data_IF_422537522610
#
_entry.id   IF_422537522610
#
_cell.length_a   1.000
_cell.length_b   1.000
_cell.length_c   1.000
_cell.angle_alpha   90.00
_cell.angle_beta   90.00
_cell.angle_gamma   90.00
#
_symmetry.space_group_name_H-M   'P 1'
#
loop_
_entity.id
_entity.type
_entity.pdbx_description
1 polymer ?
#
# COMPACT_ATOMS: atom_id res chain seq x y z
N UNK A 1 2.28 32.57 32.03
CA UNK A 1 1.65 32.76 30.59
C UNK A 1 2.64 31.43 29.92
N UNK A 2 1.86 30.14 29.06
CA UNK A 2 2.97 29.85 28.22
C UNK A 2 2.29 30.20 27.05
N UNK A 3 3.51 30.33 25.99
CA UNK A 3 2.73 30.22 24.67
C UNK A 3 2.47 28.98 23.91
N UNK A 4 1.18 28.87 23.49
CA UNK A 4 1.31 27.58 22.57
C UNK A 4 1.19 27.89 21.11
N UNK A 5 2.44 27.24 20.70
CA UNK A 5 2.71 27.28 19.49
C UNK A 5 1.77 26.56 18.68
N UNK A 6 0.99 26.83 18.02
CA UNK A 6 -0.12 26.37 16.97
C UNK A 6 1.09 25.93 15.63
N UNK A 7 0.73 24.43 16.07
CA UNK A 7 2.09 23.75 14.50
C UNK A 7 0.71 23.60 13.71
N UNK A 8 0.45 24.69 12.56
CA UNK A 8 -0.14 24.62 11.34
C UNK A 8 0.14 23.53 10.66
N UNK A 9 -1.38 22.48 10.66
CA UNK A 9 -1.41 21.57 9.51
C UNK A 9 -0.52 21.72 8.42
N UNK A 10 0.62 20.55 7.71
CA UNK A 10 1.07 20.47 6.93
C UNK A 10 0.62 19.68 5.67
N UNK A 11 -0.27 20.37 4.70
CA UNK A 11 -0.70 19.86 3.59
C UNK A 11 -0.01 18.89 2.80
N UNK A 12 -0.61 17.73 2.92
CA UNK A 12 0.12 17.03 2.03
C UNK A 12 0.31 17.05 0.57
N UNK A 13 1.20 16.88 0.41
CA UNK A 13 1.28 17.20 -1.39
C UNK A 13 0.86 15.57 -1.98
N UNK A 14 -0.21 16.31 -2.94
CA UNK A 14 -1.01 14.68 -3.80
C UNK A 14 0.32 14.04 -4.03
N UNK A 15 0.07 12.93 -4.39
CA UNK A 15 1.17 12.15 -5.09
C UNK A 15 1.17 12.36 -6.51
N UNK A 16 1.87 12.75 -7.53
CA UNK A 16 1.83 13.17 -8.71
C UNK A 16 1.81 11.80 -9.15
N UNK A 17 0.74 11.74 -10.17
CA UNK A 17 0.36 10.98 -11.33
C UNK A 17 1.92 10.72 -12.18
N UNK A 18 2.47 9.88 -12.57
CA UNK A 18 3.75 9.99 -13.33
C UNK A 18 3.17 8.91 -14.76
N UNK A 19 2.17 9.66 -15.50
CA UNK A 19 1.46 9.92 -16.66
C UNK A 19 1.63 10.99 -17.73
N UNK A 20 2.93 10.61 -17.49
CA UNK A 20 3.22 11.75 -19.18
C UNK A 20 3.47 10.82 -19.88
N UNK A 21 2.13 10.26 -20.95
CA UNK A 21 2.91 10.10 -22.46
C UNK A 21 4.04 10.71 -23.00
N UNK A 22 5.32 10.84 -23.31
CA UNK A 22 5.87 11.52 -24.54
C UNK A 22 5.65 10.69 -25.60
N UNK A 23 5.13 11.90 -26.64
CA UNK A 23 5.10 11.17 -27.95
C UNK A 23 6.35 12.27 -28.09
N UNK A 24 7.12 11.05 -28.79
CA UNK A 24 8.76 11.66 -29.56
C UNK A 24 8.66 11.38 -30.64
N UNK A 25 8.63 12.56 -31.67
CA UNK A 25 8.46 12.42 -33.00
C UNK A 25 9.62 12.01 -33.68
N UNK A 26 10.64 11.12 -34.33
CA UNK A 26 11.36 10.84 -35.06
C UNK A 26 12.28 12.09 -36.11
N UNK A 27 13.43 11.96 -35.59
CA UNK A 27 14.21 12.62 -36.74
C UNK A 27 15.69 12.28 -36.32
N UNK A 28 16.48 11.91 -37.33
CA UNK A 28 17.39 11.39 -37.76
C UNK A 28 18.89 11.88 -38.17
N UNK A 29 19.71 11.16 -36.84
CA UNK A 29 21.36 11.07 -37.69
C UNK A 29 22.30 10.81 -36.57
N UNK A 30 22.80 9.59 -36.79
CA UNK A 30 24.14 8.85 -36.49
C UNK A 30 25.10 9.75 -35.54
N UNK A 31 25.44 8.72 -34.56
CA UNK A 31 26.80 8.60 -33.75
C UNK A 31 26.93 7.54 -33.40
N UNK A 32 27.24 6.77 -33.27
CA UNK A 32 27.98 5.48 -32.63
C UNK A 32 28.51 5.68 -31.37
N UNK A 33 27.65 4.82 -30.14
CA UNK A 33 27.99 4.40 -28.62
C UNK A 33 27.22 3.86 -28.49
N UNK A 34 27.28 2.05 -28.35
CA UNK A 34 26.78 1.35 -27.93
C UNK A 34 27.50 1.18 -26.47
N UNK A 35 26.55 1.65 -25.93
CA UNK A 35 25.95 1.08 -24.37
C UNK A 35 24.81 1.30 -24.02
N UNK A 36 24.43 -0.61 -25.03
CA UNK A 36 22.82 -1.14 -24.65
C UNK A 36 23.26 -1.16 -23.15
N UNK A 37 22.53 -0.09 -22.25
CA UNK A 37 22.36 -0.26 -20.77
C UNK A 37 21.97 -1.45 -20.54
N UNK A 38 22.10 -2.46 -19.32
CA UNK A 38 22.04 -3.36 -18.92
C UNK A 38 20.49 -3.61 -18.40
N UNK A 39 19.88 -2.30 -18.64
CA UNK A 39 18.61 -1.79 -17.99
C UNK A 39 17.77 -2.35 -18.55
N UNK A 40 17.50 -2.30 -19.88
CA UNK A 40 16.33 -3.36 -20.70
C UNK A 40 16.27 -4.81 -21.16
N UNK A 41 17.07 -5.25 -20.02
CA UNK A 41 17.33 -7.14 -19.97
C UNK A 41 16.11 -7.31 -20.11
N UNK A 42 15.59 -8.88 -20.20
CA UNK A 42 14.64 -9.23 -19.77
C UNK A 42 14.90 -10.04 -18.45
N UNK A 43 13.82 -9.81 -17.62
CA UNK A 43 13.88 -10.67 -16.20
C UNK A 43 14.15 -11.92 -16.39
N UNK A 44 15.61 -12.25 -15.66
CA UNK A 44 15.58 -13.51 -15.26
C UNK A 44 14.53 -14.71 -14.29
N UNK A 45 14.21 -15.69 -15.09
CA UNK A 45 13.53 -16.65 -13.81
C UNK A 45 13.48 -16.62 -12.49
N UNK A 46 15.19 -16.53 -12.24
CA UNK A 46 15.23 -16.17 -10.67
C UNK A 46 14.15 -14.77 -9.78
N UNK A 47 14.38 -14.14 -10.99
CA UNK A 47 14.17 -12.68 -10.13
C UNK A 47 12.48 -12.85 -10.38
N UNK A 48 11.83 -13.28 -11.24
CA UNK A 48 10.35 -13.71 -11.92
C UNK A 48 9.45 -14.68 -10.64
N UNK A 49 10.76 -15.11 -10.60
CA UNK A 49 10.36 -15.93 -8.87
C UNK A 49 10.34 -15.26 -7.41
N UNK A 50 10.99 -14.51 -7.25
CA UNK A 50 11.21 -13.38 -6.25
C UNK A 50 10.02 -12.25 -6.27
N UNK A 51 9.57 -12.13 -7.29
CA UNK A 51 8.66 -10.88 -7.19
C UNK A 51 7.11 -11.32 -7.20
N UNK A 52 7.22 -12.27 -8.62
CA UNK A 52 5.58 -12.87 -8.46
C UNK A 52 4.90 -12.96 -7.32
N UNK A 53 5.03 -13.62 -5.83
CA UNK A 53 5.09 -13.65 -4.91
C UNK A 53 4.64 -12.57 -4.44
N UNK A 54 5.83 -11.46 -4.25
CA UNK A 54 5.61 -9.57 -3.51
C UNK A 54 4.42 -9.67 -4.67
N UNK A 55 3.94 -9.53 -5.49
CA UNK A 55 3.06 -8.43 -6.21
C UNK A 55 1.64 -9.06 -5.85
N UNK A 56 1.81 -10.61 -5.68
CA UNK A 56 0.48 -11.07 -5.71
C UNK A 56 0.00 -10.95 -4.42
N UNK A 57 1.26 -10.70 -3.30
CA UNK A 57 0.67 -10.27 -1.70
C UNK A 57 0.47 -8.92 -1.77
N UNK A 58 0.92 -8.53 -2.55
CA UNK A 58 0.81 -6.74 -2.30
C UNK A 58 -0.75 -6.34 -2.83
N UNK A 59 -1.17 -6.85 -4.36
CA UNK A 59 -2.35 -6.71 -4.56
C UNK A 59 -3.57 -7.48 -3.64
N UNK A 60 -3.38 -8.47 -3.01
CA UNK A 60 -4.04 -8.81 -1.62
C UNK A 60 -3.95 -8.17 -0.70
N UNK A 61 -3.25 -7.20 -0.23
CA UNK A 61 -3.02 -6.66 0.49
C UNK A 61 -4.00 -5.23 0.53
N UNK A 62 -3.71 -4.48 -0.65
CA UNK A 62 -4.47 -3.82 -1.17
C UNK A 62 -6.38 -3.94 -1.64
N UNK A 63 -6.22 -5.29 -1.81
CA UNK A 63 -7.86 -5.67 -2.20
C UNK A 63 -8.37 -5.58 -0.50
N UNK A 64 -7.44 -5.68 0.71
CA UNK A 64 -8.26 -5.99 1.47
C UNK A 64 -7.83 -4.57 2.91
N UNK A 65 -7.11 -4.18 2.61
CA UNK A 65 -7.34 -2.68 2.76
C UNK A 65 -8.05 -1.29 1.86
N UNK A 66 -8.53 -1.55 0.97
CA UNK A 66 -9.43 -0.87 0.14
C UNK A 66 -10.78 -1.18 0.90
N UNK A 67 -11.07 -2.50 1.40
CA UNK A 67 -12.25 -2.84 2.08
C UNK A 67 -12.72 -2.72 3.04
N UNK A 68 -11.51 -2.58 3.80
CA UNK A 68 -11.34 -2.33 5.25
C UNK A 68 -11.68 -0.61 5.48
N UNK A 69 -11.34 0.15 4.54
CA UNK A 69 -12.20 1.62 4.53
C UNK A 69 -13.01 1.66 4.12
N UNK A 70 -13.54 1.10 3.48
CA UNK A 70 -15.13 0.75 2.36
C UNK A 70 -15.65 0.29 4.16
N UNK A 71 -15.25 -0.75 4.96
CA UNK A 71 -16.74 -1.10 6.18
C UNK A 71 -16.45 -0.31 7.03
N UNK A 72 -15.34 0.90 7.17
CA UNK A 72 -15.11 2.07 8.00
C UNK A 72 -16.21 3.31 7.69
N UNK A 73 -16.13 3.85 6.22
CA UNK A 73 -16.98 4.62 5.89
C UNK A 73 -18.45 4.23 5.82
N UNK A 74 -18.65 2.99 5.70
CA UNK A 74 -19.98 2.55 5.59
C UNK A 74 -21.13 2.76 7.01
N UNK A 75 -20.04 2.75 8.24
CA UNK A 75 -20.54 2.89 9.63
C UNK A 75 -19.74 4.37 10.08
N UNK A 76 -18.95 4.85 9.69
CA UNK A 76 -18.65 5.83 10.23
C UNK A 76 -18.59 7.26 9.59
N UNK A 77 -18.60 7.32 8.41
CA UNK A 77 -19.16 7.80 6.90
C UNK A 77 -19.84 9.11 7.26
N UNK A 78 -21.56 8.97 8.11
CA UNK A 78 -22.16 10.02 8.88
C UNK A 78 -21.30 10.99 9.56
N UNK A 79 -20.81 11.39 10.35
CA UNK A 79 -19.64 12.19 10.11
C UNK A 79 -19.04 12.86 9.80
N UNK A 80 -19.13 14.43 9.84
CA UNK A 80 -18.95 15.06 8.76
C UNK A 80 -17.90 15.48 8.90
N UNK A 81 -16.89 15.48 10.14
CA UNK A 81 -15.46 15.70 10.00
C UNK A 81 -14.64 14.64 9.97
N UNK A 82 -15.41 13.38 10.09
CA UNK A 82 -14.14 12.06 9.76
C UNK A 82 -14.19 11.67 8.53
N UNK A 83 -15.64 11.73 7.75
CA UNK A 83 -15.65 11.12 6.53
C UNK A 83 -15.00 11.67 5.68
N UNK A 84 -14.31 13.16 5.58
CA UNK A 84 -13.30 13.40 4.69
C UNK A 84 -11.80 12.65 4.61
N UNK A 85 -11.69 12.52 5.59
CA UNK A 85 -10.61 11.64 6.07
C UNK A 85 -10.11 10.25 5.45
N UNK A 86 -11.37 9.10 5.84
CA UNK A 86 -11.44 7.86 5.55
C UNK A 86 -11.92 7.96 4.07
N UNK A 87 -12.35 8.89 3.53
CA UNK A 87 -12.70 9.45 2.15
C UNK A 87 -11.23 9.65 1.26
N UNK A 88 -10.00 10.41 1.93
CA UNK A 88 -8.72 10.53 1.50
C UNK A 88 -7.98 9.34 1.34
N UNK A 89 -7.53 8.75 2.30
CA UNK A 89 -7.28 7.80 2.79
C UNK A 89 -7.51 6.52 1.74
N UNK A 90 -9.03 6.41 1.94
CA UNK A 90 -9.67 5.11 0.83
C UNK A 90 -9.13 5.43 -0.67
N UNK A 91 -9.01 6.81 -0.91
CA UNK A 91 -9.00 7.35 -2.15
C UNK A 91 -7.14 6.73 -2.86
N UNK A 92 -6.32 6.78 -1.70
CA UNK A 92 -5.13 6.40 -1.55
C UNK A 92 -5.04 4.61 -1.94
N UNK A 93 -5.67 4.56 -1.21
CA UNK A 93 -5.81 2.78 -1.43
C UNK A 93 -6.71 2.19 -2.78
N UNK A 94 -7.07 3.12 -3.28
CA UNK A 94 -7.93 3.05 -4.78
C UNK A 94 -6.61 2.98 -5.76
N UNK A 95 -5.70 3.58 -5.62
CA UNK A 95 -4.41 3.84 -6.40
C UNK A 95 -3.57 2.78 -6.11
N UNK A 96 -3.36 2.36 -5.09
CA UNK A 96 -2.33 1.79 -4.98
C UNK A 96 -3.16 0.44 -5.68
N UNK A 97 -4.12 -0.13 -5.38
CA UNK A 97 -4.90 -1.25 -6.07
C UNK A 97 -4.84 -1.29 -7.57
N UNK A 98 -4.88 -0.07 -8.08
CA UNK A 98 -4.87 0.20 -9.42
C UNK A 98 -3.34 -0.05 -9.64
N UNK A 99 -2.26 0.44 -9.27
CA UNK A 99 -1.02 0.20 -9.20
C UNK A 99 -0.60 -1.31 -9.36
N UNK A 100 -0.75 -1.80 -8.30
CA UNK A 100 -0.58 -3.25 -8.39
C UNK A 100 -1.40 -4.32 -9.12
N UNK A 101 -2.62 -4.19 -9.40
CA UNK A 101 -3.75 -4.95 -10.59
C UNK A 101 -2.53 -4.56 -11.91
N UNK A 102 -2.10 -3.19 -12.21
CA UNK A 102 -1.24 -3.03 -13.02
C UNK A 102 0.02 -4.13 -13.45
N UNK A 103 0.47 -4.19 -12.44
CA UNK A 103 1.76 -4.88 -11.83
C UNK A 103 1.56 -6.83 -12.14
N UNK A 104 0.75 -6.89 -11.63
CA UNK A 104 -0.12 -8.21 -11.73
C UNK A 104 -0.28 -8.57 -13.62
N UNK A 105 -0.85 -7.48 -14.00
CA UNK A 105 -0.76 -7.77 -15.49
C UNK A 105 -0.05 -7.80 -16.41
N UNK A 106 1.24 -6.94 -15.98
CA UNK A 106 3.16 -6.81 -16.79
C UNK A 106 3.51 -7.85 -16.30
N UNK A 107 3.85 -8.29 -15.37
CA UNK A 107 4.56 -9.05 -15.13
C UNK A 107 3.79 -10.76 -15.28
N UNK A 108 2.16 -10.93 -15.74
CA UNK A 108 1.76 -12.27 -15.69
C UNK A 108 2.01 -12.77 -14.22
N UNK A 109 1.67 -12.06 -13.34
CA UNK A 109 1.49 -12.98 -11.85
C UNK A 109 -0.32 -13.67 -11.94
N UNK A 110 -0.38 -14.28 -10.90
CA UNK A 110 -1.10 -15.20 -11.04
C UNK A 110 -1.88 -14.48 -9.68
N UNK A 111 -3.16 -14.03 -9.61
CA UNK A 111 -3.74 -13.22 -8.57
C UNK A 111 -3.85 -13.62 -7.52
N UNK A 112 -4.37 -13.57 -6.51
CA UNK A 112 -4.93 -15.10 -5.07
C UNK A 112 -6.26 -15.75 -5.60
N UNK A 113 -6.18 -16.52 -5.33
CA UNK A 113 -7.44 -17.17 -5.25
C UNK A 113 -8.53 -16.83 -4.52
N UNK A 114 -8.45 -16.49 -3.22
CA UNK A 114 -8.83 -15.59 -2.07
C UNK A 114 -8.90 -14.47 -1.95
N UNK A 115 -9.04 -13.92 -3.27
CA UNK A 115 -9.68 -12.70 -3.62
C UNK A 115 -11.02 -12.20 -2.75
N UNK A 116 -12.41 -13.16 -3.32
CA UNK A 116 -13.46 -13.05 -2.74
C UNK A 116 -13.50 -12.98 -1.14
N UNK A 117 -12.60 -13.63 -0.62
CA UNK A 117 -12.13 -13.95 1.03
C UNK A 117 -11.76 -12.21 1.81
N UNK A 118 -10.54 -11.89 0.80
CA UNK A 118 -10.08 -10.67 1.10
C UNK A 118 -11.04 -9.78 1.67
N UNK A 119 -11.81 -9.43 0.32
CA UNK A 119 -12.95 -8.77 0.19
C UNK A 119 -14.18 -8.36 1.48
N UNK A 120 -14.21 -9.38 1.57
CA UNK A 120 -15.29 -9.54 2.76
C UNK A 120 -14.81 -9.69 4.40
N UNK A 121 -13.76 -9.92 4.52
CA UNK A 121 -12.67 -9.97 5.56
C UNK A 121 -12.43 -8.71 5.92
N UNK A 122 -11.46 -8.33 4.91
CA UNK A 122 -11.23 -6.67 5.05
C UNK A 122 -12.65 -5.90 5.32
N UNK A 123 -13.54 -5.75 4.54
CA UNK A 123 -14.90 -5.11 4.93
C UNK A 123 -15.55 -5.39 6.21
N UNK A 124 -15.01 -6.96 6.49
CA UNK A 124 -15.87 -7.22 8.58
C UNK A 124 -15.29 -6.16 8.81
N UNK A 125 -13.79 -6.41 9.10
CA UNK A 125 -12.95 -6.28 10.02
C UNK A 125 -12.86 -4.20 9.73
N UNK A 126 -12.80 -3.57 9.17
CA UNK A 126 -13.21 -2.44 8.59
C UNK A 126 -14.59 -2.00 9.27
N UNK A 127 -15.72 -2.79 9.28
CA UNK A 127 -16.68 -2.19 9.70
C UNK A 127 -17.07 -2.95 11.13
N UNK A 128 -16.67 -4.07 11.15
CA UNK A 128 -16.51 -4.16 12.71
C UNK A 128 -15.84 -3.06 13.79
N UNK A 129 -14.72 -2.96 14.01
CA UNK A 129 -13.95 -1.89 14.54
C UNK A 129 -14.32 -0.37 14.27
N UNK A 130 -15.16 -0.21 13.31
CA UNK A 130 -16.15 1.39 13.64
C UNK A 130 -17.12 1.17 14.11
N UNK A 131 -18.02 -0.19 14.18
CA UNK A 131 -18.78 -0.10 15.16
C UNK A 131 -18.45 -0.34 16.47
N UNK A 132 -17.29 -0.21 17.29
CA UNK A 132 -16.75 -0.15 18.25
C UNK A 132 -16.01 0.83 18.68
N UNK A 133 -16.26 2.08 17.95
CA UNK A 133 -16.26 3.82 17.60
C UNK A 133 -14.61 4.03 17.11
N UNK A 134 -14.85 5.32 16.98
CA UNK A 134 -13.67 5.81 15.79
C UNK A 134 -12.01 6.01 16.23
N UNK A 135 -11.96 5.70 17.82
CA UNK A 135 -10.53 5.14 18.10
C UNK A 135 -10.23 3.39 17.89
N UNK A 136 -11.30 2.76 17.73
CA UNK A 136 -11.20 1.13 17.76
C UNK A 136 -11.22 1.08 15.64
N UNK A 137 -11.30 1.79 14.93
CA UNK A 137 -11.43 1.97 13.80
C UNK A 137 -10.03 2.72 13.44
N UNK A 138 -9.46 3.60 14.21
CA UNK A 138 -8.22 4.02 13.91
C UNK A 138 -6.93 3.17 14.39
N UNK A 139 -7.35 2.24 15.23
CA UNK A 139 -6.52 1.47 15.99
C UNK A 139 -6.46 0.09 15.24
N UNK A 140 -7.51 0.14 14.21
CA UNK A 140 -7.55 -1.00 12.89
C UNK A 140 -6.45 -0.67 11.73
N UNK A 141 -6.60 0.77 11.65
CA UNK A 141 -5.52 1.11 10.44
C UNK A 141 -4.18 1.23 11.21
N UNK A 142 -3.71 1.62 12.40
CA UNK A 142 -2.74 1.47 12.96
C UNK A 142 -2.06 0.26 13.04
N UNK A 143 -2.81 -0.32 13.05
CA UNK A 143 -2.47 -2.05 13.10
C UNK A 143 -2.08 -3.12 11.85
N UNK A 144 -2.89 -2.22 10.96
CA UNK A 144 -2.85 -2.39 9.16
C UNK A 144 -1.13 -2.29 8.95
N UNK A 145 -1.18 -0.91 8.82
CA UNK A 145 -0.28 -0.25 8.43
C UNK A 145 0.91 -0.36 8.63
N UNK A 146 1.22 -0.85 10.58
CA UNK A 146 2.16 -0.97 11.01
C UNK A 146 2.77 -2.36 10.52
N UNK A 147 1.76 -3.13 9.80
CA UNK A 147 2.11 -4.74 9.29
C UNK A 147 2.28 -4.94 7.84
N UNK A 148 2.09 -3.69 7.13
CA UNK A 148 2.27 -3.55 5.72
C UNK A 148 3.52 -3.05 5.77
N UNK A 149 3.60 -1.79 6.11
CA UNK A 149 4.97 -1.38 5.87
C UNK A 149 6.07 -1.62 6.76
N UNK A 150 6.08 -2.50 7.44
CA UNK A 150 7.48 -3.49 7.84
C UNK A 150 7.05 -4.72 6.80
N UNK A 151 5.99 -4.94 6.01
CA UNK A 151 6.15 -5.95 4.96
C UNK A 151 6.82 -5.13 3.77
N UNK A 152 6.40 -3.93 3.32
CA UNK A 152 7.23 -3.00 2.05
C UNK A 152 8.39 -2.51 2.39
N UNK A 153 8.95 -2.55 3.15
CA UNK A 153 10.47 -2.65 4.11
C UNK A 153 11.23 -3.53 3.78
N UNK A 154 10.37 -5.03 4.31
CA UNK A 154 11.17 -6.42 3.94
C UNK A 154 11.50 -6.67 2.28
N UNK A 155 10.25 -6.60 1.68
CA UNK A 155 10.76 -6.36 0.26
C UNK A 155 11.65 -5.51 -0.25
N UNK A 156 11.44 -4.20 -0.35
CA UNK A 156 12.48 -2.92 -0.87
C UNK A 156 14.18 -3.93 -0.30
N UNK A 157 14.17 -4.35 0.77
CA UNK A 157 15.28 -5.01 0.94
C UNK A 157 16.12 -6.49 -0.06
N UNK A 158 14.90 -7.28 -0.12
CA UNK A 158 14.74 -8.13 -1.28
C UNK A 158 15.59 -7.53 -2.53
N UNK A 159 14.56 -6.58 -3.18
CA UNK A 159 14.62 -6.10 -4.29
C UNK A 159 16.04 -5.53 -4.59
N UNK A 160 16.71 -4.56 -3.20
CA UNK A 160 17.65 -4.08 -3.68
C UNK A 160 19.33 -5.29 -3.49
N UNK A 161 18.97 -6.36 -3.07
CA UNK A 161 19.72 -7.74 -2.94
C UNK A 161 19.92 -8.44 -4.75
N UNK A 162 18.52 -8.17 -5.27
CA UNK A 162 19.13 -8.31 -6.83
C UNK A 162 19.87 -7.81 -7.37
N UNK A 163 21.12 -8.21 -7.43
CA UNK A 163 22.09 -7.07 -7.94
C UNK A 163 22.28 -6.29 -9.20
N UNK A 164 21.69 -7.05 -10.16
CA UNK A 164 21.88 -6.70 -11.55
C UNK A 164 20.70 -5.58 -11.78
N UNK A 165 21.52 -4.37 -12.74
CA UNK A 165 20.51 -3.48 -13.13
C UNK A 165 19.03 -4.01 -13.75
N UNK A 166 17.60 -3.41 -13.86
CA UNK A 166 16.78 -3.89 -14.44
C UNK A 166 15.70 -2.71 -14.71
N UNK A 167 15.41 -1.87 -15.49
CA UNK A 167 14.02 -0.69 -15.29
C UNK A 167 12.58 -1.55 -14.12
N UNK A 168 12.07 -2.72 -14.79
CA UNK A 168 11.34 -3.20 -14.03
C UNK A 168 11.28 -3.46 -12.60
N UNK A 169 12.65 -3.95 -12.59
CA UNK A 169 12.73 -4.07 -10.97
C UNK A 169 13.03 -2.45 -10.34
N UNK A 170 13.53 -1.33 -10.62
CA UNK A 170 13.63 -0.58 -10.50
C UNK A 170 12.13 0.41 -10.10
N UNK A 171 11.07 0.06 -11.49
CA UNK A 171 10.04 0.34 -11.43
C UNK A 171 8.96 -0.33 -9.96
N UNK A 172 9.54 -1.40 -9.69
CA UNK A 172 8.64 -1.53 -8.63
C UNK A 172 9.42 -1.61 -7.10
N UNK A 173 10.45 -1.40 -7.24
CA UNK A 173 11.53 -1.00 -5.86
C UNK A 173 10.87 0.51 -5.62
N UNK A 174 10.15 1.15 -6.41
CA UNK A 174 10.10 2.54 -6.75
C UNK A 174 8.53 2.63 -6.11
N UNK A 175 8.05 1.47 -6.82
CA UNK A 175 6.26 1.93 -6.29
C UNK A 175 6.23 1.01 -4.89
N UNK A 176 6.91 0.44 -4.81
CA UNK A 176 6.64 -0.35 -3.53
C UNK A 176 7.03 1.00 -2.11
N UNK A 177 8.16 1.78 -2.30
CA UNK A 177 8.85 2.45 -1.85
C UNK A 177 7.33 3.52 -1.38
N UNK A 178 6.76 4.27 -2.64
CA UNK A 178 5.84 4.72 -2.32
C UNK A 178 4.98 4.68 -1.75
N UNK A 179 4.20 3.52 -2.12
CA UNK A 179 2.87 3.00 -1.23
C UNK A 179 3.40 2.02 0.33
N UNK A 180 4.40 2.35 0.66
CA UNK A 180 5.28 2.24 2.14
C UNK A 180 5.02 3.41 2.71
N UNK A 181 5.43 4.88 2.09
CA UNK A 181 5.65 6.20 2.49
C UNK A 181 4.21 6.61 2.87
N UNK A 182 3.50 6.11 1.59
CA UNK A 182 1.85 6.96 2.21
C UNK A 182 1.01 5.82 3.24
N UNK A 183 1.53 4.25 3.51
CA UNK A 183 0.98 3.61 4.91
C UNK A 183 2.09 4.00 6.19
N UNK A 184 2.93 5.10 5.74
CA UNK A 184 3.40 5.04 7.14
C UNK A 184 2.37 6.90 7.59
N UNK A 185 2.29 7.47 6.67
CA UNK A 185 1.20 8.71 7.00
C UNK A 185 0.27 8.34 7.08
N UNK A 186 -0.37 7.34 6.70
CA UNK A 186 -2.01 6.66 7.32
C UNK A 186 -1.82 5.94 8.90
N UNK A 187 -0.47 5.23 9.08
CA UNK A 187 -0.62 4.95 10.31
C UNK A 187 -0.25 6.27 11.41
N UNK A 188 0.67 6.65 10.76
CA UNK A 188 0.63 8.52 11.85
C UNK A 188 -1.04 9.10 12.14
N UNK A 189 -1.64 9.36 11.26
CA UNK A 189 -3.06 10.13 10.97
C UNK A 189 -3.91 9.05 12.16
N UNK A 190 -3.34 7.80 11.51
CA UNK A 190 -4.66 6.90 12.76
C UNK A 190 -4.11 7.28 13.95
N UNK A 191 -2.55 7.07 14.39
CA UNK A 191 -2.14 7.26 15.73
C UNK A 191 -3.01 8.95 16.35
N UNK A 192 -2.83 10.14 15.50
CA UNK A 192 -3.33 11.44 15.88
C UNK A 192 -4.37 11.27 15.96
N UNK A 193 -5.27 10.81 15.14
CA UNK A 193 -6.73 10.43 16.03
C UNK A 193 -7.45 9.04 16.80
N UNK A 194 -5.98 9.42 17.44
CA UNK A 194 -6.58 8.71 18.97
C UNK A 194 -6.66 7.10 18.65
N UNK A 195 -5.93 6.47 17.89
CA UNK A 195 -5.83 4.90 17.76
C UNK A 195 -5.73 4.61 19.18
N UNK A 196 -4.75 5.36 19.97
CA UNK A 196 -4.58 4.55 21.13
C UNK A 196 -4.93 4.79 22.11
N UNK A 197 -6.60 5.07 22.15
CA UNK A 197 -7.46 5.24 23.28
C UNK A 197 -8.61 4.26 22.84
N UNK A 198 -8.18 3.42 22.13
CA UNK A 198 -9.28 2.19 21.28
C UNK A 198 -9.96 1.61 23.10
N UNK A 199 -10.83 0.99 22.65
CA UNK A 199 -11.49 -0.17 23.96
C UNK A 199 -10.59 -1.30 23.66
N UNK A 200 -9.35 -1.64 24.84
CA UNK A 200 -8.33 -2.87 24.33
C UNK A 200 -7.38 -3.00 23.54
N UNK A 201 -7.04 -1.71 23.09
CA UNK A 201 -5.84 -0.78 22.32
C UNK A 201 -4.72 -2.24 22.12
N UNK A 202 -4.45 -2.70 23.21
CA UNK A 202 -3.25 -3.72 22.52
C UNK A 202 -3.93 -4.89 22.19
N UNK A 203 -5.20 -5.58 22.80
CA UNK A 203 -4.94 -6.89 22.20
C UNK A 203 -5.81 -6.97 20.74
N UNK A 204 -6.80 -5.62 20.57
CA UNK A 204 -7.06 -5.37 19.12
C UNK A 204 -6.22 -5.41 18.11
N UNK A 205 -5.07 -4.50 18.61
CA UNK A 205 -3.56 -4.43 17.48
C UNK A 205 -2.45 -5.74 17.47
N UNK A 206 -2.82 -6.60 18.28
CA UNK A 206 -2.67 -7.78 18.18
C UNK A 206 -3.41 -9.01 17.41
N UNK A 207 -4.13 -8.71 17.68
CA UNK A 207 -5.54 -9.34 17.17
C UNK A 207 -5.47 -9.07 15.13
N UNK A 208 -5.88 -7.84 15.01
CA UNK A 208 -5.41 -7.44 13.69
C UNK A 208 -4.27 -7.42 13.10
N UNK A 209 -3.07 -7.32 13.63
CA UNK A 209 -1.33 -7.45 13.15
C UNK A 209 -1.21 -9.16 12.97
N UNK A 210 -1.67 -9.81 13.98
CA UNK A 210 -1.40 -11.47 13.39
C UNK A 210 -2.46 -11.93 12.38
N UNK A 211 -3.97 -11.29 11.90
CA UNK A 211 -4.54 -11.54 11.13
C UNK A 211 -3.80 -11.15 9.55
N UNK A 212 -3.22 -10.00 9.57
CA UNK A 212 -2.72 -9.30 8.74
C UNK A 212 -1.45 -10.15 7.99
N UNK A 213 -0.45 -10.75 9.37
CA UNK A 213 0.48 -11.56 9.00
C UNK A 213 -0.23 -12.80 8.32
N UNK A 214 -0.78 -13.56 8.75
CA UNK A 214 -1.37 -14.51 8.61
C UNK A 214 -1.86 -14.54 6.87
N UNK A 215 -2.62 -13.41 6.35
CA UNK A 215 -3.20 -13.37 5.44
C UNK A 215 -2.13 -13.11 4.34
N UNK A 216 -0.98 -12.27 4.48
CA UNK A 216 0.56 -12.26 3.51
C UNK A 216 0.94 -13.37 3.48
N UNK A 217 1.09 -14.34 4.64
CA UNK A 217 1.52 -16.30 4.44
C UNK A 217 0.47 -16.79 3.65
N UNK A 218 -0.77 -16.77 3.78
CA UNK A 218 -1.44 -17.48 2.54
C UNK A 218 -1.28 -17.02 1.24
N UNK A 219 -1.65 -15.20 0.95
CA UNK A 219 -1.56 -14.58 -0.13
C UNK A 219 -0.28 -14.87 -0.97
N UNK A 220 0.98 -15.39 -0.48
CA UNK A 220 2.59 -15.58 -0.91
C UNK A 220 2.14 -17.15 -1.66
N UNK A 221 1.08 -17.97 -1.02
CA UNK A 221 1.26 -19.38 -1.76
C UNK A 221 0.12 -19.49 -2.51
N UNK A 222 -0.95 -19.03 -2.60
CA UNK A 222 -2.06 -19.31 -2.97
C UNK A 222 -2.56 -18.25 -3.98
#
# INVERSE_FOLDING_TARGET
>A
MLAIRRVAPTIAKPCRSLSTVVHHTMNTAAANTTSSSNDDRELTQYEKDVISPMIRVDQSGEVGAYYIYKGQIAVLGGDPKLRPLLEMMWDQEKHHLELFSDLVGEHRVRPSLLRPLWEVAGFAVGAGTALMGKEAAMACTEAVETVIGDHYNEQLRELHALKNPNKQLDYLSKTVASCRDDELEHHDIAVDHNARQAPFHSLLSAVIKQGCKSAIWIAARI
#
